data_IF_140720775914
#
_entry.id   IF_140720775914
#
_cell.length_a   1.000
_cell.length_b   1.000
_cell.length_c   1.000
_cell.angle_alpha   90.00
_cell.angle_beta   90.00
_cell.angle_gamma   90.00
#
_symmetry.space_group_name_H-M   'P 1'
#
loop_
_entity.id
_entity.type
_entity.pdbx_description
1 polymer ?
#
# COMPACT_ATOMS: atom_id res chain seq x y z
N UNK A 1 -13.48 -6.45 18.52
CA UNK A 1 -11.92 -6.62 19.16
C UNK A 1 -10.89 -6.19 17.93
N UNK A 2 -9.94 -5.47 17.81
CA UNK A 2 -8.86 -4.76 16.95
C UNK A 2 -8.50 -6.10 16.35
N UNK A 3 -8.10 -6.37 15.45
CA UNK A 3 -7.17 -7.51 14.97
C UNK A 3 -5.54 -6.94 16.10
N UNK A 4 -4.76 -8.15 15.79
CA UNK A 4 -2.80 -8.02 15.96
C UNK A 4 -2.76 -8.29 14.97
N UNK A 5 -1.77 -7.11 14.34
CA UNK A 5 -0.78 -7.71 13.08
C UNK A 5 0.34 -7.69 13.93
N UNK A 6 0.89 -9.18 13.74
CA UNK A 6 2.44 -9.50 14.36
C UNK A 6 3.43 -8.64 13.26
N UNK A 7 4.89 -8.08 14.11
CA UNK A 7 5.52 -7.95 12.82
C UNK A 7 7.09 -7.97 13.53
N UNK A 8 7.90 -7.95 12.19
CA UNK A 8 9.35 -8.60 12.92
C UNK A 8 10.31 -8.03 11.80
N UNK A 9 11.25 -7.48 12.53
CA UNK A 9 12.62 -7.28 11.50
C UNK A 9 13.09 -7.29 10.68
N UNK A 10 13.51 -7.39 9.21
CA UNK A 10 14.59 -8.12 8.41
C UNK A 10 16.08 -7.65 9.15
N UNK A 11 16.57 -8.75 8.86
CA UNK A 11 18.56 -8.33 9.15
C UNK A 11 18.98 -7.34 8.40
N UNK A 12 19.32 -6.41 9.32
CA UNK A 12 20.08 -5.32 9.14
C UNK A 12 19.14 -4.24 8.92
N UNK A 13 17.73 -4.15 9.06
CA UNK A 13 16.85 -3.28 9.45
C UNK A 13 17.27 -2.72 10.59
N UNK A 14 16.32 -0.77 10.44
CA UNK A 14 17.12 0.12 11.54
C UNK A 14 15.72 -0.12 12.45
N UNK A 15 15.68 -0.71 13.41
CA UNK A 15 14.68 -1.17 14.32
C UNK A 15 14.22 0.25 15.40
N UNK A 16 15.24 1.42 14.83
CA UNK A 16 15.11 2.79 15.88
C UNK A 16 14.12 3.22 15.62
N UNK A 17 13.15 3.35 14.34
CA UNK A 17 11.95 4.10 13.64
C UNK A 17 10.87 3.46 14.39
N UNK A 18 11.12 2.76 15.58
CA UNK A 18 9.92 1.58 15.62
C UNK A 18 8.86 1.30 15.11
N UNK A 19 7.48 0.54 15.31
CA UNK A 19 6.82 -0.17 14.72
C UNK A 19 6.09 1.03 14.23
N UNK A 20 5.37 0.29 12.97
CA UNK A 20 3.97 1.48 12.35
C UNK A 20 2.96 2.40 12.75
N UNK A 21 2.77 3.47 13.04
CA UNK A 21 1.91 3.82 13.93
C UNK A 21 0.70 4.99 13.26
N UNK A 22 -0.29 4.59 14.09
CA UNK A 22 -1.10 5.90 13.66
C UNK A 22 -0.86 7.51 13.92
N UNK A 23 -1.11 8.45 13.42
CA UNK A 23 -0.49 9.41 13.62
C UNK A 23 -1.43 10.17 14.70
N UNK A 24 -3.27 9.75 14.50
CA UNK A 24 -3.86 10.60 15.47
C UNK A 24 -4.90 9.40 15.54
N UNK A 25 -5.71 9.83 16.53
CA UNK A 25 -6.65 8.68 17.25
C UNK A 25 -7.86 8.77 16.07
N UNK A 26 -8.13 9.19 14.88
CA UNK A 26 -8.80 9.47 14.32
C UNK A 26 -8.03 9.04 12.56
N UNK A 27 -6.72 8.75 12.91
CA UNK A 27 -6.46 8.29 11.18
C UNK A 27 -6.71 6.72 11.16
N UNK A 28 -6.75 6.23 9.68
CA UNK A 28 -7.06 5.26 8.93
C UNK A 28 -5.65 4.21 9.05
N UNK A 29 -4.53 5.06 8.46
CA UNK A 29 -3.52 4.46 7.48
C UNK A 29 -2.26 4.79 8.70
N UNK A 30 -1.33 3.57 9.42
CA UNK A 30 -0.13 3.96 9.89
C UNK A 30 0.60 4.11 9.09
N UNK A 31 2.18 4.97 9.02
CA UNK A 31 2.94 5.71 8.35
C UNK A 31 3.63 4.14 7.83
N UNK A 32 4.77 4.11 6.47
CA UNK A 32 5.76 3.44 6.37
C UNK A 32 6.56 4.02 5.91
N UNK A 33 7.78 3.72 6.24
CA UNK A 33 8.75 4.16 6.36
C UNK A 33 10.04 3.42 5.66
N UNK A 34 10.51 4.28 4.41
CA UNK A 34 11.78 3.75 3.80
C UNK A 34 12.98 2.84 4.93
N UNK A 35 13.96 2.16 4.54
CA UNK A 35 14.42 0.84 5.84
C UNK A 35 15.24 0.51 5.05
N UNK A 36 16.69 1.39 4.84
CA UNK A 36 17.76 0.86 3.66
C UNK A 36 18.94 0.45 4.62
N UNK A 37 19.15 -1.19 4.33
CA UNK A 37 20.27 -1.83 5.57
C UNK A 37 21.60 -1.22 5.72
N UNK A 38 22.30 -0.36 4.39
CA UNK A 38 23.18 0.02 4.10
C UNK A 38 23.25 1.64 4.28
N UNK A 39 21.84 2.42 4.95
CA UNK A 39 21.14 3.91 4.69
C UNK A 39 21.37 4.59 3.51
N UNK A 40 21.80 4.02 2.57
CA UNK A 40 21.42 4.69 1.65
C UNK A 40 21.01 5.44 0.97
N UNK A 41 20.54 6.56 -0.49
CA UNK A 41 19.45 6.93 -0.90
C UNK A 41 18.97 6.27 -2.15
N UNK A 42 17.48 6.31 -2.09
CA UNK A 42 17.17 5.83 -3.63
C UNK A 42 17.02 7.07 -3.79
N UNK A 43 17.39 7.19 -5.46
CA UNK A 43 16.84 8.20 -6.65
C UNK A 43 15.58 7.52 -7.48
N UNK A 44 14.71 8.08 -7.45
CA UNK A 44 13.65 7.60 -8.55
C UNK A 44 13.31 8.59 -9.99
N UNK A 45 13.75 8.75 -10.78
CA UNK A 45 14.01 9.43 -12.19
C UNK A 45 12.17 9.58 -12.85
N UNK A 46 12.00 10.43 -12.90
CA UNK A 46 10.44 10.58 -13.65
C UNK A 46 10.27 9.70 -14.40
N UNK A 47 9.20 9.18 -14.44
CA UNK A 47 8.47 8.20 -15.21
C UNK A 47 8.75 6.76 -14.42
N UNK A 48 10.11 6.56 -13.65
CA UNK A 48 10.48 5.12 -13.25
C UNK A 48 9.66 5.01 -11.68
N UNK A 49 9.97 3.77 -11.33
CA UNK A 49 9.25 2.67 -10.24
C UNK A 49 10.49 2.63 -9.61
N UNK A 50 10.66 2.22 -8.53
CA UNK A 50 11.28 1.48 -7.74
C UNK A 50 10.80 0.90 -6.12
N UNK A 51 11.04 -0.06 -6.23
CA UNK A 51 11.00 -0.92 -4.79
C UNK A 51 11.49 -0.57 -3.68
N UNK A 52 10.98 0.03 -2.79
CA UNK A 52 11.58 0.07 -1.36
C UNK A 52 11.77 -0.22 -0.66
N UNK A 53 12.18 -0.91 0.14
CA UNK A 53 12.34 -1.93 1.48
C UNK A 53 11.69 -0.89 2.93
N UNK A 54 11.31 -1.91 3.75
CA UNK A 54 10.19 -1.19 5.31
C UNK A 54 11.01 -1.64 5.79
N UNK A 55 11.66 -2.59 5.58
CA UNK A 55 12.61 -3.87 6.72
C UNK A 55 11.80 -4.46 7.46
N UNK A 56 10.33 -4.40 7.44
CA UNK A 56 9.55 -5.31 8.23
C UNK A 56 9.05 -6.42 7.43
N UNK A 57 8.61 -7.53 8.12
CA UNK A 57 8.06 -8.30 8.14
C UNK A 57 6.39 -8.68 8.49
N UNK A 58 5.05 -9.37 7.76
CA UNK A 58 3.95 -9.14 8.76
C UNK A 58 3.42 -10.48 8.62
N UNK A 59 2.55 -10.64 10.10
CA UNK A 59 1.42 -11.69 10.09
C UNK A 59 0.55 -11.28 10.19
N UNK A 60 -0.52 -11.13 9.10
CA UNK A 60 -2.36 -10.70 9.36
C UNK A 60 -3.22 -11.82 9.90
N UNK A 61 -3.63 -11.47 10.85
CA UNK A 61 -4.94 -12.62 11.08
C UNK A 61 -5.46 -12.98 9.75
N UNK A 62 -6.14 -14.03 9.89
CA UNK A 62 -7.15 -14.53 8.69
C UNK A 62 -8.68 -13.99 8.94
N UNK A 63 -8.56 -13.33 7.51
CA UNK A 63 -10.28 -12.88 7.59
C UNK A 63 -9.90 -11.35 7.20
N UNK A 64 -8.26 -10.68 7.40
CA UNK A 64 -7.52 -9.66 7.09
C UNK A 64 -6.66 -9.20 5.87
N UNK A 65 -6.58 -7.84 5.16
CA UNK A 65 -5.88 -7.77 4.70
C UNK A 65 -4.97 -6.20 5.14
N UNK A 66 -3.54 -6.21 4.35
CA UNK A 66 -3.19 -5.11 4.44
C UNK A 66 -3.69 -4.24 3.15
N UNK A 67 -3.64 -3.01 3.14
CA UNK A 67 -3.58 -2.40 1.84
C UNK A 67 -2.22 -1.36 1.79
N UNK A 68 -1.24 -1.30 0.68
CA UNK A 68 -0.49 0.10 0.96
C UNK A 68 -1.30 0.60 0.02
N UNK A 69 -1.16 2.18 0.28
CA UNK A 69 -1.88 3.19 -0.37
C UNK A 69 -0.63 4.19 0.02
N UNK A 70 -0.25 5.54 -1.05
CA UNK A 70 0.15 6.08 -1.48
C UNK A 70 0.08 7.45 -0.03
N UNK A 71 1.00 8.67 -0.12
CA UNK A 71 0.67 9.70 0.82
C UNK A 71 0.33 11.12 -0.03
N UNK A 72 -0.82 11.47 0.61
CA UNK A 72 -1.29 12.73 -0.41
C UNK A 72 -0.50 13.57 -0.47
N UNK A 73 0.35 13.68 0.66
CA UNK A 73 1.25 15.09 0.54
C UNK A 73 2.31 14.88 -0.58
N UNK A 74 3.06 14.09 -0.87
CA UNK A 74 3.58 13.03 -1.30
C UNK A 74 3.53 13.13 -3.14
N UNK A 75 2.13 12.78 -3.15
CA UNK A 75 1.34 12.61 -4.21
C UNK A 75 1.14 14.06 -5.31
N UNK A 76 0.45 14.88 -4.44
CA UNK A 76 0.60 16.32 -4.63
C UNK A 76 1.77 17.19 -4.97
N UNK A 77 2.68 17.37 -4.12
CA UNK A 77 3.98 18.11 -4.04
C UNK A 77 5.13 17.50 -4.85
N UNK A 78 4.95 15.78 -5.28
CA UNK A 78 6.01 16.03 -5.84
C UNK A 78 5.82 14.89 -6.90
N UNK A 79 4.20 14.38 -7.60
CA UNK A 79 3.89 13.12 -8.34
C UNK A 79 4.46 12.14 -7.89
N UNK A 80 5.06 11.34 -6.53
CA UNK A 80 4.90 10.47 -5.84
C UNK A 80 3.71 9.36 -5.42
N UNK A 81 3.31 8.35 -6.24
CA UNK A 81 2.29 7.26 -5.91
C UNK A 81 2.94 5.85 -6.09
N UNK A 82 1.92 5.06 -5.57
CA UNK A 82 2.22 3.80 -5.71
C UNK A 82 2.05 3.22 -7.49
N UNK A 83 2.72 1.92 -7.95
CA UNK A 83 2.02 1.64 -9.12
C UNK A 83 1.19 0.76 -8.98
N UNK A 84 0.92 0.19 -7.99
CA UNK A 84 0.03 -0.76 -7.36
C UNK A 84 -0.47 -0.40 -6.23
N UNK A 85 -1.34 1.09 -6.57
CA UNK A 85 -2.59 1.47 -5.54
C UNK A 85 -3.90 1.08 -5.71
N UNK A 86 -3.97 0.20 -5.21
CA UNK A 86 -3.49 0.28 -3.44
C UNK A 86 -2.82 -1.09 -4.19
N UNK A 87 -1.22 -1.63 -3.08
CA UNK A 87 -1.23 -3.00 -2.94
C UNK A 87 -1.63 -3.56 -2.22
N UNK A 88 -1.16 -4.94 -1.91
CA UNK A 88 -2.26 -5.59 -1.30
C UNK A 88 -1.62 -7.08 -0.43
N UNK A 89 -1.45 -6.95 0.58
CA UNK A 89 -0.60 -7.97 1.33
C UNK A 89 -1.71 -8.84 1.85
N UNK A 90 -1.49 -10.12 1.85
CA UNK A 90 -2.49 -11.23 2.00
C UNK A 90 -1.96 -11.85 3.12
N UNK A 91 -3.08 -11.96 3.71
CA UNK A 91 -2.90 -12.90 5.34
C UNK A 91 -1.88 -14.11 5.64
N UNK A 92 -1.89 -15.10 4.80
CA UNK A 92 -0.88 -16.01 4.54
C UNK A 92 0.78 -15.27 3.76
N UNK A 93 0.79 -14.17 3.63
CA UNK A 93 2.13 -13.65 3.19
C UNK A 93 3.61 -13.53 4.14
N UNK A 94 4.31 -13.62 3.73
CA UNK A 94 5.52 -13.60 5.22
C UNK A 94 6.55 -13.08 4.37
N UNK A 95 6.74 -12.66 2.78
CA UNK A 95 7.87 -11.73 2.49
C UNK A 95 8.09 -10.47 3.39
N UNK A 96 8.98 -10.03 3.06
CA UNK A 96 9.22 -8.54 3.36
C UNK A 96 8.35 -8.06 2.74
N UNK A 97 7.83 -6.56 3.36
CA UNK A 97 7.02 -5.76 3.29
C UNK A 97 7.81 -4.81 2.31
N UNK A 98 7.41 -4.57 0.92
CA UNK A 98 8.12 -3.43 0.18
C UNK A 98 6.89 -2.40 -0.42
N UNK A 99 7.27 -1.40 -1.01
CA UNK A 99 6.63 -0.34 -1.27
C UNK A 99 6.98 0.08 -2.59
N UNK A 100 6.13 -0.37 -4.39
CA UNK A 100 6.81 -0.24 -5.33
C UNK A 100 6.17 1.46 -5.55
N UNK A 101 7.42 2.35 -5.57
CA UNK A 101 7.29 3.65 -5.65
C UNK A 101 6.92 4.15 -7.13
N UNK A 102 6.22 5.22 -7.26
CA UNK A 102 6.53 5.45 -9.05
C UNK A 102 6.02 6.85 -9.49
N UNK A 103 7.43 7.27 -9.79
CA UNK A 103 7.38 9.12 -10.06
C UNK A 103 6.62 9.18 -10.91
N UNK A 104 5.79 10.08 -11.05
CA UNK A 104 4.72 10.55 -11.80
C UNK A 104 5.04 12.21 -12.16
N UNK A 105 5.83 12.93 -11.59
CA UNK A 105 6.47 13.88 -11.49
C UNK A 105 7.52 14.51 -12.80
N UNK A 106 7.99 15.30 -12.66
CA UNK A 106 9.38 15.99 -13.52
C UNK A 106 10.42 16.07 -13.32
N UNK A 107 10.68 16.05 -11.53
CA UNK A 107 11.56 15.90 -11.71
C UNK A 107 12.15 14.19 -10.83
N UNK A 108 13.60 14.18 -10.52
CA UNK A 108 13.93 13.18 -10.04
C UNK A 108 13.41 13.36 -8.04
N UNK A 109 13.03 12.32 -7.69
CA UNK A 109 12.54 12.27 -6.36
C UNK A 109 13.07 10.69 -5.05
N UNK A 110 14.41 11.88 -4.71
CA UNK A 110 14.85 11.56 -3.73
C UNK A 110 14.31 10.53 -2.26
N UNK A 111 14.08 9.48 -2.38
CA UNK A 111 13.87 8.56 -1.47
C UNK A 111 14.86 8.77 -0.29
N UNK A 112 15.31 9.21 1.59
CA UNK A 112 15.66 9.03 2.11
C UNK A 112 15.50 7.79 3.37
N UNK A 113 16.40 7.14 4.08
CA UNK A 113 16.60 6.80 5.20
C UNK A 113 15.79 6.88 5.88
N UNK A 114 14.83 6.61 6.38
CA UNK A 114 13.69 6.75 7.58
C UNK A 114 12.71 7.18 6.90
N UNK A 115 12.36 7.87 6.17
CA UNK A 115 11.42 8.96 5.24
C UNK A 115 10.12 7.88 5.28
N UNK A 116 8.66 9.04 5.45
CA UNK A 116 7.63 8.23 5.32
C UNK A 116 7.07 8.27 4.25
N UNK A 117 7.40 6.98 3.02
CA UNK A 117 6.90 7.29 1.84
C UNK A 117 5.50 6.55 1.58
N UNK A 118 4.70 5.74 2.49
CA UNK A 118 3.31 4.95 2.42
C UNK A 118 2.68 4.87 3.45
N UNK A 119 1.30 4.45 3.34
CA UNK A 119 0.93 4.37 4.60
C UNK A 119 -0.17 2.74 4.65
N UNK A 120 -0.12 1.95 5.40
CA UNK A 120 -0.83 0.73 5.68
C UNK A 120 -1.98 0.97 6.53
N UNK A 121 -3.22 0.07 5.35
CA UNK A 121 -4.39 0.38 6.31
C UNK A 121 -4.52 -1.27 6.37
N UNK A 122 -5.43 -1.69 7.92
CA UNK A 122 -6.03 -2.58 8.00
C UNK A 122 -7.04 -2.61 7.35
N UNK A 123 -7.98 -4.14 6.65
CA UNK A 123 -9.53 -3.75 5.93
C UNK A 123 -9.91 -5.43 5.93
N UNK A 124 -11.41 -5.99 6.64
CA UNK A 124 -11.76 -7.11 6.93
C UNK A 124 -11.51 -7.65 5.61
N UNK A 125 -11.38 -9.11 5.15
CA UNK A 125 -11.77 -9.43 3.62
C UNK A 125 -12.74 -10.45 3.68
N UNK A 126 -13.69 -10.47 2.54
CA UNK A 126 -14.73 -11.38 2.53
C UNK A 126 -14.67 -11.96 1.22
N UNK A 127 -13.89 -13.23 1.57
CA UNK A 127 -13.33 -14.81 -0.04
C UNK A 127 -15.03 -15.02 -0.66
N UNK A 128 -15.22 -14.39 -1.42
CA UNK A 128 -16.78 -15.36 -2.21
C UNK A 128 -16.04 -16.37 -2.74
N UNK A 129 -17.50 -17.65 -3.13
CA UNK A 129 -17.46 -18.62 -3.80
C UNK A 129 -17.75 -17.99 -5.19
N UNK A 130 -17.61 -18.61 -6.07
CA UNK A 130 -17.40 -18.09 -7.51
C UNK A 130 -17.93 -19.47 -8.55
N UNK A 131 -19.21 -19.11 -8.46
CA UNK A 131 -20.17 -20.11 -9.62
C UNK A 131 -20.24 -19.56 -10.86
N UNK A 132 -20.17 -20.90 -11.75
CA UNK A 132 -20.61 -20.66 -13.22
C UNK A 132 -21.89 -20.86 -13.31
N UNK A 133 -22.62 -20.16 -13.74
CA UNK A 133 -23.78 -20.17 -14.55
C UNK A 133 -24.13 -20.00 -16.21
N UNK A 134 -25.69 -20.58 -16.25
CA UNK A 134 -25.42 -20.06 -17.81
C UNK A 134 -26.05 -18.90 -18.48
N UNK A 135 -26.38 -18.01 -17.45
CA UNK A 135 -27.07 -16.94 -17.64
C UNK A 135 -26.98 -16.03 -16.17
N UNK A 136 -26.99 -14.61 -16.69
CA UNK A 136 -26.90 -14.05 -15.44
C UNK A 136 -28.33 -13.16 -15.07
N UNK A 137 -29.43 -12.79 -14.19
CA UNK A 137 -30.47 -12.52 -14.68
C UNK A 137 -30.53 -10.68 -14.78
N UNK A 138 -31.51 -10.12 -15.11
CA UNK A 138 -31.76 -8.71 -15.55
C UNK A 138 -31.98 -8.12 -14.55
N UNK A 139 -31.09 -6.74 -14.95
CA UNK A 139 -31.06 -5.54 -13.50
C UNK A 139 -31.81 -4.13 -14.60
N UNK A 140 -32.29 -3.06 -14.06
CA UNK A 140 -32.25 -1.76 -14.85
C UNK A 140 -31.22 -1.15 -15.28
N UNK A 141 -30.32 -1.55 -14.53
CA UNK A 141 -28.56 -0.95 -15.13
C UNK A 141 -28.45 -1.44 -16.54
N UNK A 142 -28.71 -3.12 -16.88
CA UNK A 142 -28.47 -3.71 -17.67
C UNK A 142 -26.90 -3.70 -18.12
N UNK A 143 -26.51 -3.88 -19.47
CA UNK A 143 -25.32 -3.15 -19.74
C UNK A 143 -24.91 -1.82 -19.46
N UNK A 144 -25.11 -1.09 -19.00
CA UNK A 144 -24.85 0.47 -18.98
C UNK A 144 -23.30 0.30 -17.81
N UNK A 145 -22.35 0.69 -18.87
CA UNK A 145 -20.88 1.25 -18.12
C UNK A 145 -20.51 2.13 -18.36
N UNK A 146 -18.68 2.67 -18.00
CA UNK A 146 -17.94 3.51 -18.63
C UNK A 146 -18.62 4.86 -18.88
N UNK A 147 -19.63 4.99 -17.75
CA UNK A 147 -20.46 6.38 -17.88
C UNK A 147 -21.15 6.73 -18.11
N UNK A 148 -22.56 5.42 -18.58
CA UNK A 148 -23.77 5.72 -19.03
C UNK A 148 -24.30 6.57 -18.42
N UNK A 149 -24.30 6.93 -17.30
CA UNK A 149 -25.22 7.85 -16.14
C UNK A 149 -24.76 9.34 -16.70
N UNK A 150 -24.00 9.64 -17.37
CA UNK A 150 -23.36 10.83 -17.86
C UNK A 150 -22.51 11.77 -16.73
N UNK A 151 -22.19 12.69 -17.02
CA UNK A 151 -21.75 13.50 -16.62
C UNK A 151 -22.06 15.12 -15.16
N UNK A 152 -23.49 14.97 -15.67
CA UNK A 152 -24.28 15.82 -15.19
C UNK A 152 -25.19 15.00 -14.33
#
# INVERSE_FOLDING_TARGET
MNPVIEMTWDAGADASFGLPAYATTGAAGADLRANFPDRANVIVQPGARALIGTGLRLAIPGGYEVQIRPRSGLSLKHGITLANSPGTIDSDYRGPLGVILLNTGTEAFTVRHGERIAQMIVAPVVQAEFAQVSKLDATPRGLGGFGSTGRS
#
